data_IF_514951276749
#
_entry.id   IF_514951276749
#
_cell.length_a   1.000
_cell.length_b   1.000
_cell.length_c   1.000
_cell.angle_alpha   90.00
_cell.angle_beta   90.00
_cell.angle_gamma   90.00
#
_symmetry.space_group_name_H-M   'P 1'
#
loop_
_entity.id
_entity.type
_entity.pdbx_description
1 polymer ?
#
# COMPACT_ATOMS: atom_id res chain seq x y z
N UNK A 1 22.46 -3.58 -11.65
CA UNK A 1 21.99 -3.25 -10.09
C UNK A 1 21.01 -4.19 -9.72
N UNK A 2 21.06 -4.99 -8.98
CA UNK A 2 19.63 -5.89 -8.33
C UNK A 2 18.33 -4.73 -8.08
N UNK A 3 17.35 -5.23 -8.49
CA UNK A 3 15.98 -4.71 -7.94
C UNK A 3 15.93 -4.94 -6.87
N UNK A 4 15.80 -4.37 -6.07
CA UNK A 4 15.21 -4.53 -4.24
C UNK A 4 13.61 -5.12 -4.69
N UNK A 5 13.38 -6.03 -3.90
CA UNK A 5 11.94 -6.60 -3.90
C UNK A 5 11.88 -7.24 -2.30
N UNK A 6 10.61 -6.76 -1.88
CA UNK A 6 10.24 -7.90 -0.71
C UNK A 6 9.28 -8.66 -1.17
N UNK A 7 9.00 -9.47 -0.93
CA UNK A 7 7.73 -10.67 -1.21
C UNK A 7 6.84 -10.49 0.30
N UNK A 8 5.80 -10.53 0.28
CA UNK A 8 4.80 -10.78 0.95
C UNK A 8 4.57 -11.55 1.91
N UNK A 9 4.20 -11.04 3.60
CA UNK A 9 4.15 -12.09 4.19
C UNK A 9 3.21 -11.51 5.10
N UNK A 10 2.21 -12.88 5.33
CA UNK A 10 0.95 -12.34 5.96
C UNK A 10 0.22 -11.19 4.79
N UNK A 11 -1.00 -10.41 5.79
CA UNK A 11 -1.58 -9.50 5.28
C UNK A 11 -0.78 -7.97 5.05
N UNK A 12 0.80 -8.20 5.18
CA UNK A 12 1.25 -6.56 5.00
C UNK A 12 1.76 -6.02 4.07
N UNK A 13 0.85 -6.73 3.01
CA UNK A 13 0.78 -5.60 1.65
C UNK A 13 1.42 -3.98 1.54
N UNK A 14 1.28 -3.68 2.50
CA UNK A 14 1.11 -2.33 2.39
C UNK A 14 2.45 -1.69 3.10
N UNK A 15 3.28 -2.50 3.79
CA UNK A 15 4.52 -2.71 4.50
C UNK A 15 5.27 -2.52 2.92
N UNK A 16 5.60 -3.93 2.33
CA UNK A 16 6.24 -4.33 1.40
C UNK A 16 6.27 -3.68 0.13
N UNK A 17 5.14 -2.71 -0.38
CA UNK A 17 4.40 -2.19 -1.31
C UNK A 17 5.41 -0.79 -0.61
N UNK A 18 5.81 0.14 -0.10
CA UNK A 18 6.45 0.89 0.43
C UNK A 18 7.75 0.70 0.32
N UNK A 19 8.17 -0.66 1.01
CA UNK A 19 9.60 -0.59 0.97
C UNK A 19 10.10 -0.99 -0.73
N UNK A 20 9.20 -1.92 -1.52
CA UNK A 20 9.51 -1.82 -2.58
C UNK A 20 9.65 -0.88 -3.52
N UNK A 21 9.01 0.22 -3.63
CA UNK A 21 8.72 1.51 -4.36
C UNK A 21 9.47 2.41 -3.73
N UNK A 22 10.19 2.54 -2.30
CA UNK A 22 11.48 3.13 -2.10
C UNK A 22 12.47 2.36 -2.33
N UNK A 23 12.46 1.28 -2.57
CA UNK A 23 14.04 0.10 -3.04
C UNK A 23 14.75 0.26 -2.14
N UNK A 24 14.26 0.00 -0.81
CA UNK A 24 15.16 -0.61 0.55
C UNK A 24 14.24 -0.78 1.33
N UNK A 25 14.39 -1.60 2.50
CA UNK A 25 13.77 -1.79 4.09
C UNK A 25 13.98 -0.31 4.97
N UNK A 26 12.43 0.67 4.53
CA UNK A 26 12.77 1.63 4.94
C UNK A 26 11.74 1.33 6.34
N UNK A 27 10.48 0.85 6.27
CA UNK A 27 9.89 0.45 6.84
C UNK A 27 9.51 -1.17 7.41
N UNK A 28 9.13 -0.92 8.92
CA UNK A 28 8.74 -2.34 9.88
C UNK A 28 7.39 -2.54 10.26
N UNK A 29 7.20 -3.94 10.54
CA UNK A 29 5.32 -3.35 10.66
C UNK A 29 5.13 -3.03 12.40
N UNK A 30 6.19 -2.68 13.26
CA UNK A 30 6.70 -2.04 14.32
C UNK A 30 6.22 -0.70 14.12
N UNK A 31 6.43 0.11 13.00
CA UNK A 31 6.02 1.73 12.92
C UNK A 31 4.92 1.88 12.24
N UNK A 32 3.95 0.67 11.37
CA UNK A 32 2.61 0.60 10.77
C UNK A 32 1.79 0.43 12.25
N UNK A 33 2.23 -0.34 13.36
CA UNK A 33 1.53 -0.48 14.07
C UNK A 33 1.13 0.30 15.38
N UNK A 34 2.03 1.29 15.37
CA UNK A 34 2.33 2.66 15.96
C UNK A 34 1.40 3.28 15.55
N UNK A 35 1.71 3.48 13.93
CA UNK A 35 0.81 4.97 13.25
C UNK A 35 -0.41 3.92 13.23
N UNK A 36 -0.80 2.77 13.53
CA UNK A 36 -2.30 2.79 13.34
C UNK A 36 -2.56 3.06 14.79
N UNK A 37 -1.93 2.25 15.99
CA UNK A 37 -2.91 2.89 17.16
C UNK A 37 -2.77 4.37 17.40
N UNK A 38 -1.43 5.35 17.12
CA UNK A 38 -2.21 6.86 17.09
C UNK A 38 -2.94 7.54 16.29
N UNK A 39 -3.03 7.01 15.26
CA UNK A 39 -4.88 7.62 14.45
C UNK A 39 -5.63 6.79 14.97
N UNK A 40 -6.13 5.99 15.73
CA UNK A 40 -7.18 5.60 16.56
C UNK A 40 -7.06 6.44 18.11
N UNK A 41 -5.90 6.89 18.28
CA UNK A 41 -6.09 7.80 19.58
C UNK A 41 -6.52 8.71 19.17
N UNK A 42 -6.25 9.34 18.10
CA UNK A 42 -6.75 11.30 17.38
C UNK A 42 -8.11 10.76 16.67
N UNK A 43 -8.69 9.52 16.27
CA UNK A 43 -9.94 9.65 16.11
C UNK A 43 -11.06 10.16 17.52
N UNK A 44 -10.90 8.63 18.26
CA UNK A 44 -11.16 8.89 19.47
C UNK A 44 -11.30 10.42 20.24
N UNK A 45 -10.30 10.67 20.33
CA UNK A 45 -10.09 12.30 20.80
C UNK A 45 -11.24 13.10 19.85
N UNK A 46 -11.02 13.35 19.12
CA UNK A 46 -12.15 13.54 17.87
C UNK A 46 -13.64 13.15 18.34
N UNK A 47 -13.96 12.19 18.76
CA UNK A 47 -15.46 11.43 19.68
C UNK A 47 -15.89 10.63 18.01
N UNK A 48 -15.18 9.94 17.43
CA UNK A 48 -15.47 9.26 16.04
C UNK A 48 -15.26 7.90 16.94
N UNK A 49 -15.86 8.04 17.57
CA UNK A 49 -16.60 6.20 18.37
C UNK A 49 -14.79 5.29 19.37
N UNK A 50 -14.96 4.64 19.52
CA UNK A 50 -13.48 3.59 20.52
C UNK A 50 -14.03 2.73 21.80
N UNK A 51 -13.29 1.76 22.05
CA UNK A 51 -13.51 1.06 23.13
C UNK A 51 -11.98 1.66 23.96
N UNK A 52 -12.53 1.92 25.29
CA UNK A 52 -11.84 2.16 26.40
C UNK A 52 -10.81 1.38 27.21
N UNK A 53 -11.29 0.23 26.20
CA UNK A 53 -10.56 -1.41 26.92
C UNK A 53 -9.45 -2.10 25.96
N UNK A 54 -8.43 -1.94 26.51
CA UNK A 54 -6.89 -1.98 25.42
C UNK A 54 -7.09 -3.20 25.11
N UNK A 55 -8.03 -4.47 25.54
CA UNK A 55 -7.97 -5.68 24.79
C UNK A 55 -9.07 -5.40 23.80
N UNK A 56 -9.69 -5.01 23.88
CA UNK A 56 -10.69 -4.83 22.92
C UNK A 56 -9.98 -3.79 21.57
N UNK A 57 -9.69 -3.02 21.98
CA UNK A 57 -8.98 -2.30 21.35
C UNK A 57 -7.83 -2.82 20.51
N UNK A 58 -6.85 -3.65 20.71
CA UNK A 58 -6.20 -4.79 20.23
C UNK A 58 -6.62 -5.75 19.37
N UNK A 59 -7.76 -6.24 19.54
CA UNK A 59 -8.47 -7.23 18.71
C UNK A 59 -9.23 -5.67 17.73
N UNK A 60 -10.13 -4.90 17.73
CA UNK A 60 -10.50 -3.98 17.23
C UNK A 60 -10.15 -2.69 16.95
N UNK A 61 -8.70 -2.85 15.82
CA UNK A 61 -8.50 -1.38 15.41
C UNK A 61 -8.95 -1.01 13.69
N UNK A 62 -9.56 0.41 13.67
CA UNK A 62 -10.38 0.22 12.61
C UNK A 62 -9.45 0.50 11.38
N UNK A 63 -8.11 0.87 11.63
CA UNK A 63 -7.02 0.93 10.54
C UNK A 63 -6.19 -0.13 10.25
N UNK A 64 -6.42 -1.47 10.85
CA UNK A 64 -5.52 -2.43 10.60
C UNK A 64 -6.40 -3.71 11.12
N UNK A 65 -5.81 -5.18 10.93
CA UNK A 65 -6.87 -6.28 11.09
C UNK A 65 -6.79 -6.81 12.25
N UNK A 66 -7.70 -7.41 12.95
CA UNK A 66 -7.36 -8.37 14.20
C UNK A 66 -6.43 -8.77 14.49
N UNK A 67 -5.85 -8.66 15.83
CA UNK A 67 -4.55 -9.47 16.61
C UNK A 67 -3.25 -8.91 15.70
N UNK A 68 -3.20 -7.98 15.17
CA UNK A 68 -1.78 -7.13 14.44
C UNK A 68 -1.67 -8.22 13.26
N UNK A 69 -2.26 -8.53 12.59
CA UNK A 69 -1.68 -9.26 10.99
C UNK A 69 -1.35 -8.81 10.06
N UNK A 70 -1.74 -6.96 9.95
CA UNK A 70 -1.19 -6.20 8.86
C UNK A 70 -3.00 -6.22 8.51
N UNK A 71 -2.87 -5.43 7.31
CA UNK A 71 -4.51 -4.69 6.33
C UNK A 71 -4.10 -3.65 6.77
N UNK A 72 -3.32 -2.74 6.62
CA UNK A 72 -3.14 -1.50 7.41
C UNK A 72 -4.00 -0.50 5.71
N UNK A 73 -4.92 0.23 6.37
CA UNK A 73 -5.28 1.34 5.55
C UNK A 73 -4.76 2.34 4.71
N UNK A 74 -5.33 3.03 4.04
CA UNK A 74 -4.08 4.49 3.63
C UNK A 74 -3.84 5.52 4.28
N UNK A 75 -4.75 5.62 5.42
CA UNK A 75 -4.13 6.96 6.21
C UNK A 75 -3.06 6.16 7.46
N UNK A 76 -3.20 4.98 7.70
CA UNK A 76 -1.85 4.31 8.05
C UNK A 76 -0.51 4.81 7.03
N UNK A 77 -0.44 4.25 5.59
CA UNK A 77 0.54 4.44 4.71
C UNK A 77 1.18 5.74 4.79
N UNK A 78 0.13 6.78 4.67
CA UNK A 78 -0.03 8.23 4.48
C UNK A 78 0.47 8.79 5.52
N UNK A 79 0.82 8.37 6.77
CA UNK A 79 1.22 8.89 7.82
C UNK A 79 3.09 8.62 7.99
N UNK A 80 3.02 6.94 8.03
CA UNK A 80 4.16 6.25 7.81
C UNK A 80 5.58 7.21 6.98
N UNK A 81 4.46 7.72 5.81
CA UNK A 81 5.41 8.11 4.87
C UNK A 81 5.56 9.71 4.85
N UNK A 82 4.66 10.85 5.51
CA UNK A 82 4.83 11.70 6.53
C UNK A 82 5.89 11.97 6.86
N UNK A 83 6.30 10.88 8.21
CA UNK A 83 6.78 10.64 9.20
C UNK A 83 8.61 10.88 8.38
N UNK A 84 8.58 9.78 7.03
CA UNK A 84 9.87 10.04 6.39
C UNK A 84 10.15 11.04 5.46
N UNK A 85 9.11 12.17 5.21
CA UNK A 85 9.34 13.41 4.76
C UNK A 85 8.61 13.02 2.98
N UNK A 86 7.94 12.22 3.25
CA UNK A 86 7.18 11.47 1.67
C UNK A 86 5.81 12.79 1.58
N UNK A 87 5.19 12.48 0.68
CA UNK A 87 4.42 13.18 0.38
C UNK A 87 3.61 11.67 -0.74
N UNK A 88 2.70 11.49 -0.33
CA UNK A 88 1.29 10.88 -0.74
C UNK A 88 0.34 11.61 -1.55
N UNK A 89 0.59 11.54 -3.12
CA UNK A 89 -0.62 12.50 -3.56
C UNK A 89 -1.81 11.11 -4.54
N UNK A 90 -3.02 11.63 -4.23
CA UNK A 90 -3.87 11.02 -4.86
C UNK A 90 -4.11 11.19 -6.62
N UNK A 91 -4.51 10.14 -7.25
CA UNK A 91 -3.94 10.21 -8.85
C UNK A 91 -5.55 9.55 -9.24
N UNK A 92 -6.42 10.57 -9.74
CA UNK A 92 -7.41 10.21 -10.34
C UNK A 92 -7.41 8.71 -11.61
N UNK A 93 -7.46 7.77 -11.32
CA UNK A 93 -8.00 6.20 -11.89
C UNK A 93 -8.40 6.83 -13.84
N UNK A 94 -9.51 7.71 -13.50
CA UNK A 94 -10.07 8.26 -14.69
C UNK A 94 -9.46 9.17 -16.06
N UNK A 95 -8.75 9.49 -15.64
CA UNK A 95 -7.25 10.64 -16.32
C UNK A 95 -7.03 9.46 -17.20
N UNK A 96 -6.16 10.00 -18.28
CA UNK A 96 -5.35 9.69 -19.58
C UNK A 96 -4.08 9.34 -18.14
N UNK A 97 -3.40 8.82 -17.90
CA UNK A 97 -1.59 8.61 -17.56
C UNK A 97 -0.94 9.47 -18.48
N UNK A 98 -0.65 10.59 -18.59
CA UNK A 98 0.30 11.24 -18.99
C UNK A 98 1.24 11.54 -18.41
N UNK A 99 2.31 12.13 -19.16
CA UNK A 99 3.89 12.71 -18.49
C UNK A 99 3.27 13.72 -17.06
N UNK A 100 2.29 14.51 -17.58
CA UNK A 100 1.89 16.15 -17.06
C UNK A 100 1.20 15.57 -15.74
N UNK A 101 0.36 14.06 -15.74
CA UNK A 101 -0.14 13.39 -14.35
C UNK A 101 0.59 12.97 -13.81
N UNK A 102 1.31 12.15 -14.21
CA UNK A 102 2.71 11.10 -13.50
C UNK A 102 3.88 11.48 -13.94
N UNK A 103 4.76 12.04 -13.52
CA UNK A 103 5.99 12.35 -13.81
C UNK A 103 7.09 11.09 -13.25
N UNK A 104 7.15 10.10 -13.58
CA UNK A 104 7.93 9.22 -13.18
C UNK A 104 9.25 9.51 -13.27
N UNK A 105 9.91 10.30 -13.39
CA UNK A 105 11.21 10.67 -13.72
C UNK A 105 11.59 11.44 -11.99
N UNK A 106 10.59 11.91 -11.81
CA UNK A 106 10.62 12.91 -10.49
C UNK A 106 9.45 11.66 -9.53
N UNK A 107 9.14 11.21 -9.37
CA UNK A 107 8.51 10.50 -8.71
C UNK A 107 9.02 9.33 -7.99
N UNK A 108 9.13 8.85 -6.27
CA UNK A 108 9.30 7.90 -5.91
C UNK A 108 8.84 6.47 -6.77
N UNK A 109 7.49 6.84 -7.35
CA UNK A 109 6.82 5.61 -7.70
C UNK A 109 5.34 5.67 -7.44
N UNK A 110 4.30 4.71 -7.87
CA UNK A 110 2.84 4.56 -8.03
C UNK A 110 2.64 3.53 -6.77
N UNK A 111 1.65 3.85 -5.88
CA UNK A 111 1.22 2.81 -5.39
C UNK A 111 -0.13 2.66 -5.52
N UNK A 112 -0.47 1.44 -5.93
CA UNK A 112 -1.94 0.89 -6.23
C UNK A 112 -2.50 -0.17 -4.96
N UNK A 113 -4.13 0.48 -5.59
CA UNK A 113 -4.71 -0.09 -4.58
C UNK A 113 -5.88 -0.96 -5.61
N UNK A 114 -5.90 -2.79 -5.15
CA UNK A 114 -6.92 -3.41 -6.56
C UNK A 114 -7.06 -4.03 -5.41
N UNK A 115 -8.61 -4.70 -5.74
CA UNK A 115 -9.44 -5.37 -5.15
C UNK A 115 -9.29 -6.61 -5.74
N UNK A 116 -8.67 -7.77 -4.66
CA UNK A 116 -8.33 -9.38 -5.10
C UNK A 116 -9.52 -10.09 -4.93
N UNK A 117 -9.79 -10.20 -5.68
CA UNK A 117 -10.97 -11.52 -5.58
C UNK A 117 -10.57 -13.19 -6.28
N UNK A 118 -10.53 -14.01 -4.99
CA UNK A 118 -11.08 -15.56 -5.69
C UNK A 118 -12.31 -15.43 -6.88
N UNK A 119 -11.90 -15.92 -8.21
CA UNK A 119 -13.06 -16.20 -9.04
C UNK A 119 -14.14 -16.80 -8.66
N UNK A 120 -13.71 -18.13 -7.77
CA UNK A 120 -15.07 -18.66 -6.78
C UNK A 120 -14.92 -18.06 -5.78
N UNK A 121 -14.96 -17.15 -5.16
CA UNK A 121 -15.63 -16.26 -4.00
C UNK A 121 -16.03 -14.69 -4.29
N UNK A 122 -15.94 -14.47 -5.76
CA UNK A 122 -15.98 -13.24 -5.32
C UNK A 122 -16.96 -12.15 -4.57
N UNK A 123 -18.05 -13.03 -4.47
CA UNK A 123 -19.39 -12.25 -3.82
C UNK A 123 -19.17 -12.10 -2.24
N UNK A 124 -18.34 -13.26 -1.69
CA UNK A 124 -18.23 -13.44 -0.21
C UNK A 124 -17.36 -12.98 0.32
N UNK A 125 -15.46 -12.62 -0.08
CA UNK A 125 -14.44 -12.19 0.44
C UNK A 125 -13.99 -11.72 -1.05
N UNK A 126 -14.24 -10.38 -0.78
CA UNK A 126 -13.01 -9.16 -1.69
C UNK A 126 -12.19 -8.64 -0.53
N UNK A 127 -10.69 -8.61 -1.03
CA UNK A 127 -9.92 -8.17 -0.19
C UNK A 127 -8.99 -7.37 -1.03
N UNK A 128 -8.28 -6.29 -0.13
CA UNK A 128 -7.70 -5.09 -1.21
C UNK A 128 -6.16 -5.64 -0.96
N UNK A 129 -5.67 -5.48 -2.05
CA UNK A 129 -3.83 -5.34 -2.17
C UNK A 129 -3.40 -4.54 -2.63
N UNK A 130 -2.40 -3.63 -1.81
CA UNK A 130 -1.33 -2.61 -2.16
C UNK A 130 -0.35 -3.52 -2.66
N UNK A 131 0.22 -2.89 -4.25
CA UNK A 131 1.48 -2.85 -4.93
C UNK A 131 2.22 -1.43 -5.19
N UNK A 132 3.16 -1.66 -5.49
CA UNK A 132 4.05 -0.62 -6.54
C UNK A 132 4.49 -1.03 -7.62
N UNK A 133 4.93 0.50 -8.51
CA UNK A 133 5.34 0.76 -9.80
C UNK A 133 6.29 1.69 -9.63
N UNK A 134 7.12 1.58 -10.19
CA UNK A 134 8.80 2.01 -9.99
C UNK A 134 9.42 2.52 -11.46
N UNK A 135 9.44 3.04 -12.05
CA UNK A 135 10.58 3.22 -13.32
C UNK A 135 12.08 3.38 -12.18
N UNK A 136 12.53 2.47 -12.62
CA UNK A 136 13.91 2.05 -12.18
C UNK A 136 15.24 2.07 -13.40
N UNK A 137 16.45 2.96 -13.49
CA UNK A 137 16.99 2.69 -14.95
C UNK A 137 16.50 2.79 -16.29
N UNK A 138 15.42 3.90 -16.63
CA UNK A 138 14.18 3.87 -17.80
C UNK A 138 13.44 2.44 -17.69
N UNK A 139 13.47 1.14 -16.98
CA UNK A 139 12.76 0.19 -16.98
C UNK A 139 11.29 0.67 -16.07
N UNK A 140 9.99 -0.08 -16.21
CA UNK A 140 9.12 0.21 -15.41
C UNK A 140 8.64 -1.37 -14.91
N UNK A 141 8.45 -1.18 -13.49
CA UNK A 141 9.01 -2.38 -12.77
C UNK A 141 7.23 -2.50 -12.24
N UNK A 142 6.76 -3.72 -12.01
CA UNK A 142 5.92 -4.21 -11.39
C UNK A 142 6.46 -4.49 -9.96
N UNK A 143 6.35 -3.96 -8.83
CA UNK A 143 6.88 -4.66 -7.76
C UNK A 143 5.68 -5.03 -6.77
N UNK A 144 5.03 -5.65 -7.06
CA UNK A 144 3.61 -6.53 -6.65
C UNK A 144 4.50 -7.58 -5.48
N UNK A 145 4.39 -7.77 -4.14
CA UNK A 145 5.19 -8.55 -2.92
C UNK A 145 4.44 -10.05 -3.23
N UNK A 146 3.33 -9.91 -4.37
CA UNK A 146 3.24 -11.76 -4.62
C UNK A 146 3.61 -12.16 -5.31
N UNK A 147 4.66 -11.35 -6.19
CA UNK A 147 5.01 -11.89 -7.16
C UNK A 147 6.87 -12.59 -6.79
N UNK A 148 7.22 -13.48 -7.24
CA UNK A 148 8.12 -14.21 -7.13
C UNK A 148 9.24 -13.33 -7.17
N UNK A 149 9.18 -12.38 -8.55
CA UNK A 149 10.50 -11.25 -8.64
C UNK A 149 9.61 -10.11 -9.36
N UNK A 150 10.44 -8.80 -9.31
CA UNK A 150 10.28 -7.90 -9.88
C UNK A 150 9.75 -8.34 -11.37
N UNK A 151 8.51 -7.89 -12.36
CA UNK A 151 8.39 -7.85 -13.44
C UNK A 151 8.33 -6.65 -14.26
N UNK A 152 8.98 -6.63 -15.28
CA UNK A 152 9.23 -5.21 -16.30
C UNK A 152 7.38 -5.22 -17.06
N UNK A 153 7.15 -3.84 -16.69
CA UNK A 153 6.15 -3.50 -17.80
C UNK A 153 6.84 -2.79 -18.76
N UNK A 154 6.48 -3.09 -19.73
CA UNK A 154 6.69 -2.26 -21.24
C UNK A 154 6.11 -1.38 -21.62
N UNK A 155 6.55 0.04 -21.74
CA UNK A 155 5.86 1.48 -21.97
C UNK A 155 4.49 1.12 -23.15
N UNK A 156 4.63 0.12 -23.87
CA UNK A 156 3.28 0.41 -24.72
C UNK A 156 2.38 -0.94 -24.43
N UNK A 157 2.46 -1.27 -23.09
CA UNK A 157 1.54 -1.82 -22.02
C UNK A 157 0.75 -1.25 -21.20
N UNK A 158 0.40 -0.39 -21.12
CA UNK A 158 -0.64 0.51 -20.57
C UNK A 158 -2.26 0.88 -21.07
N UNK A 159 -1.93 -0.45 -21.98
CA UNK A 159 -3.38 -0.67 -22.49
C UNK A 159 -4.89 -1.07 -21.17
N UNK A 160 -5.20 -0.38 -20.74
CA UNK A 160 -6.22 -0.67 -19.50
C UNK A 160 -5.93 -1.56 -17.89
N UNK A 161 -5.83 -1.17 -17.25
CA UNK A 161 -6.04 -2.40 -15.88
C UNK A 161 -7.22 -2.33 -16.27
N UNK A 162 -7.31 -3.79 -16.02
CA UNK A 162 -8.47 -4.50 -16.72
C UNK A 162 -9.28 -4.58 -15.19
N UNK A 163 -10.56 -4.14 -15.89
CA UNK A 163 -11.83 -3.67 -14.61
C UNK A 163 -12.08 -5.12 -14.29
N UNK A 164 -11.54 -6.07 -13.84
CA UNK A 164 -11.90 -7.66 -13.24
C UNK A 164 -13.38 -7.10 -12.30
#
# INVERSE_FOLDING_TARGET
MSVYHEKQELYRCGIHALNNVLQAQVFEKAAFDAASEHLTAVEEAEGYGGSSNALLKYVWNPHRAPLGLGNYDVNVLMYVLEQKGYKLQWVDKRRTITKEVLAFDTLEGVLCNVITSSSLWRRVWETRHWFAIKKIDGVYYNLDSKLAAPVVRLPHVCRRIPSQ
#
